data_IF_952333206773
#
_entry.id   IF_952333206773
#
_cell.length_a   1.000
_cell.length_b   1.000
_cell.length_c   1.000
_cell.angle_alpha   90.00
_cell.angle_beta   90.00
_cell.angle_gamma   90.00
#
_symmetry.space_group_name_H-M   'P 1'
#
loop_
_entity.id
_entity.type
_entity.pdbx_description
1 polymer ?
#
# COMPACT_ATOMS: atom_id res chain seq x y z
N UNK A 1 0.32 -17.96 19.39
CA UNK A 1 -1.01 -17.22 18.83
C UNK A 1 -0.89 -15.63 17.84
N UNK A 2 -1.33 -15.58 17.16
CA UNK A 2 -0.62 -14.00 16.25
C UNK A 2 -1.49 -13.46 17.91
N UNK A 3 -1.15 -12.55 17.46
CA UNK A 3 -1.87 -10.98 18.05
C UNK A 3 -2.51 -10.07 17.11
N UNK A 4 -3.21 -9.45 17.63
CA UNK A 4 -3.77 -8.14 16.64
C UNK A 4 -2.48 -7.47 16.42
N UNK A 5 -1.57 -6.96 17.15
CA UNK A 5 -0.26 -6.29 16.99
C UNK A 5 0.57 -7.08 15.82
N UNK A 6 0.42 -8.32 16.36
CA UNK A 6 1.07 -8.87 15.25
C UNK A 6 0.95 -8.74 13.61
N UNK A 7 -0.51 -8.79 13.13
CA UNK A 7 -1.34 -8.81 12.23
C UNK A 7 -1.15 -7.27 12.15
N UNK A 8 -1.22 -6.36 12.68
CA UNK A 8 -1.14 -5.05 12.25
C UNK A 8 -0.01 -4.49 11.43
N UNK A 9 1.39 -5.26 12.16
CA UNK A 9 2.99 -4.88 11.88
C UNK A 9 3.55 -5.36 10.61
N UNK A 10 2.15 -7.02 10.74
CA UNK A 10 2.83 -7.42 9.12
C UNK A 10 2.15 -6.66 8.07
N UNK A 11 1.03 -6.08 8.09
CA UNK A 11 0.27 -5.58 7.44
C UNK A 11 0.78 -4.12 6.49
N UNK A 12 1.11 -3.49 7.96
CA UNK A 12 2.15 -2.01 7.31
C UNK A 12 3.88 -2.40 6.93
N UNK A 13 4.16 -3.76 7.00
CA UNK A 13 5.16 -4.36 5.87
C UNK A 13 5.22 -4.32 4.66
N UNK A 14 3.64 -5.36 4.85
CA UNK A 14 3.27 -5.34 3.60
C UNK A 14 2.95 -4.69 2.68
N UNK A 15 2.36 -3.21 3.19
CA UNK A 15 2.56 -1.61 2.47
C UNK A 15 3.80 -1.29 1.37
N UNK A 16 4.91 -1.80 2.56
CA UNK A 16 6.42 -1.13 1.95
C UNK A 16 6.85 -2.32 0.89
N UNK A 17 6.52 -4.05 0.79
CA UNK A 17 6.83 -5.02 0.39
C UNK A 17 5.50 -5.98 0.40
N UNK A 18 5.37 -5.13 -0.84
CA UNK A 18 3.53 -6.31 -1.63
C UNK A 18 4.64 -7.63 -2.19
N UNK A 19 3.51 -8.00 -2.09
CA UNK A 19 3.64 -9.71 -3.03
C UNK A 19 3.64 -9.23 -4.76
N UNK A 20 3.91 -8.93 -5.50
CA UNK A 20 3.72 -8.41 -6.69
C UNK A 20 3.44 -9.65 -7.78
N UNK A 21 3.91 -11.03 -7.28
CA UNK A 21 3.71 -12.35 -7.60
C UNK A 21 2.52 -12.90 -7.57
N UNK A 22 1.55 -12.23 -6.67
CA UNK A 22 0.29 -12.95 -6.37
C UNK A 22 -0.52 -11.49 -6.35
N UNK A 23 -0.78 -10.92 -7.54
CA UNK A 23 -1.22 -9.78 -7.20
C UNK A 23 -2.59 -9.64 -7.26
N UNK A 24 -3.45 -8.72 -6.10
CA UNK A 24 -4.88 -8.89 -6.27
C UNK A 24 -5.26 -7.12 -7.28
N UNK A 25 -4.60 -6.45 -7.24
CA UNK A 25 -4.27 -5.34 -7.73
C UNK A 25 -3.25 -4.76 -9.00
N UNK A 26 -3.63 -5.82 -10.04
CA UNK A 26 -2.45 -5.72 -11.56
C UNK A 26 -2.00 -5.17 -11.91
N UNK A 27 -2.97 -3.78 -12.00
CA UNK A 27 -2.02 -2.26 -12.43
C UNK A 27 -1.57 -1.87 -11.03
N UNK A 28 -1.67 -1.85 -10.02
CA UNK A 28 -0.47 -1.76 -8.91
C UNK A 28 0.72 -2.29 -9.11
N UNK A 29 0.59 -3.82 -8.98
CA UNK A 29 1.67 -4.09 -9.01
C UNK A 29 2.85 -4.12 -10.33
N UNK A 30 1.99 -3.35 -11.73
CA UNK A 30 2.54 -3.68 -12.84
C UNK A 30 3.76 -2.22 -12.86
N UNK A 31 2.83 -0.89 -11.38
CA UNK A 31 3.48 0.32 -11.72
C UNK A 31 4.63 0.32 -10.56
N UNK A 32 4.44 -1.02 -9.49
CA UNK A 32 5.58 -0.69 -8.57
C UNK A 32 6.53 -0.84 -8.07
N UNK A 33 7.35 -0.98 -9.59
CA UNK A 33 8.97 -1.11 -9.58
C UNK A 33 9.24 0.82 -10.51
N UNK A 34 7.91 1.31 -10.73
CA UNK A 34 8.48 2.98 -11.00
C UNK A 34 7.66 3.70 -10.13
N UNK A 35 8.07 3.85 -8.76
CA UNK A 35 7.50 4.59 -7.65
C UNK A 35 7.57 6.14 -8.10
N UNK A 36 7.46 6.42 -8.72
CA UNK A 36 7.00 7.97 -9.38
C UNK A 36 5.61 8.16 -9.91
N UNK A 37 5.45 7.03 -10.78
CA UNK A 37 4.07 7.05 -11.41
C UNK A 37 3.19 6.18 -10.31
N UNK A 38 3.77 5.32 -9.23
CA UNK A 38 2.77 4.52 -8.67
C UNK A 38 2.44 5.85 -7.81
N UNK A 39 3.31 6.48 -7.22
CA UNK A 39 3.12 7.69 -6.08
C UNK A 39 2.00 8.86 -6.89
N UNK A 40 2.10 8.74 -7.79
CA UNK A 40 1.38 9.72 -8.93
C UNK A 40 -0.09 9.36 -8.75
N UNK A 41 -0.22 8.15 -9.38
CA UNK A 41 -1.66 6.83 -9.02
C UNK A 41 -2.68 7.25 -8.43
N UNK A 42 -1.27 6.40 -7.04
CA UNK A 42 -2.13 6.95 -5.54
C UNK A 42 -2.39 7.94 -5.29
N UNK A 43 -1.88 9.05 -5.53
CA UNK A 43 -2.31 10.87 -5.18
C UNK A 43 -3.63 10.70 -5.87
N UNK A 44 -4.41 10.50 -7.12
CA UNK A 44 -5.39 10.36 -7.55
C UNK A 44 -6.60 9.17 -6.78
N UNK A 45 -6.54 8.27 -5.90
CA UNK A 45 -7.40 7.75 -5.22
C UNK A 45 -7.32 8.04 -3.74
N UNK A 46 -6.65 8.30 -3.37
CA UNK A 46 -6.03 8.92 -1.81
C UNK A 46 -6.24 10.15 -1.75
N UNK A 47 -7.36 10.26 -0.65
CA UNK A 47 -7.68 11.78 -0.16
C UNK A 47 -6.59 12.11 1.32
N UNK A 48 -5.80 12.93 1.82
CA UNK A 48 -5.46 13.21 2.90
C UNK A 48 -6.70 13.25 3.77
N UNK A 49 -6.13 12.75 4.92
CA UNK A 49 -7.51 12.87 6.52
C UNK A 49 -7.09 14.28 6.70
N UNK A 50 -7.97 15.20 6.48
CA UNK A 50 -7.75 16.44 6.90
C UNK A 50 -8.13 16.53 8.02
N UNK A 51 -7.18 16.43 9.65
CA UNK A 51 -7.76 16.84 10.46
C UNK A 51 -8.19 18.34 10.63
N UNK A 52 -9.73 18.39 11.13
CA UNK A 52 -10.13 19.48 11.15
C UNK A 52 -10.08 19.88 13.20
N UNK A 53 -9.08 20.88 13.18
CA UNK A 53 -8.50 20.91 14.60
C UNK A 53 -9.76 21.74 15.64
#
# INVERSE_FOLDING_TARGET
MLSVSTILISLQSLLGEPNNKSPLNVEAADLWENTAEFKKELAKHYKPIVEDE
#
